data_IF_400655098657
#
_entry.id   IF_400655098657
#
_cell.length_a   1.000
_cell.length_b   1.000
_cell.length_c   1.000
_cell.angle_alpha   90.00
_cell.angle_beta   90.00
_cell.angle_gamma   90.00
#
_symmetry.space_group_name_H-M   'P 1'
#
loop_
_entity.id
_entity.type
_entity.pdbx_description
1 polymer ?
#
# COMPACT_ATOMS: atom_id res chain seq x y z
N UNK A 1 -24.11 -7.16 -77.65
CA UNK A 1 -24.24 -6.29 -76.59
C UNK A 1 -24.77 -7.05 -75.39
N UNK A 2 -23.09 -7.11 -74.49
CA UNK A 2 -23.37 -7.93 -73.31
C UNK A 2 -22.91 -7.00 -72.08
N UNK A 3 -23.94 -5.88 -71.22
CA UNK A 3 -23.07 -5.19 -70.21
C UNK A 3 -22.62 -6.41 -69.24
N UNK A 4 -21.39 -5.71 -68.80
CA UNK A 4 -20.91 -6.65 -67.64
C UNK A 4 -21.27 -5.44 -66.62
N UNK A 5 -22.11 -5.99 -65.06
CA UNK A 5 -22.24 -4.74 -63.76
C UNK A 5 -20.94 -4.92 -63.29
N UNK A 6 -20.05 -4.14 -63.07
CA UNK A 6 -19.43 -4.10 -61.93
C UNK A 6 -19.66 -4.31 -60.20
N UNK A 7 -19.89 -5.14 -59.71
CA UNK A 7 -20.46 -4.90 -58.09
C UNK A 7 -19.08 -4.19 -57.13
N UNK A 8 -19.39 -3.21 -56.86
CA UNK A 8 -18.57 -2.54 -55.81
C UNK A 8 -18.71 -3.54 -54.53
N UNK A 9 -17.75 -4.15 -53.69
CA UNK A 9 -18.21 -4.31 -52.01
C UNK A 9 -17.40 -3.20 -51.50
N UNK A 10 -18.17 -2.51 -50.79
CA UNK A 10 -17.49 -1.73 -49.63
C UNK A 10 -17.66 -2.38 -48.91
N UNK A 11 -16.58 -2.73 -47.99
CA UNK A 11 -16.07 -3.24 -46.85
C UNK A 11 -15.92 -2.65 -45.91
N UNK A 12 -17.05 -2.04 -45.10
CA UNK A 12 -16.87 -1.51 -43.58
C UNK A 12 -16.07 -2.21 -42.59
N UNK A 13 -15.12 -1.02 -42.50
CA UNK A 13 -14.30 -1.56 -41.22
C UNK A 13 -14.47 -0.90 -39.95
N UNK A 14 -15.51 -1.97 -39.27
CA UNK A 14 -16.17 -1.51 -37.60
C UNK A 14 -14.68 -1.28 -37.31
N UNK A 15 -14.21 -0.34 -36.64
CA UNK A 15 -13.31 0.45 -35.46
C UNK A 15 -13.98 -0.35 -34.13
N UNK A 16 -13.62 -1.30 -33.72
CA UNK A 16 -14.34 -1.68 -32.30
C UNK A 16 -13.26 -0.55 -31.28
N UNK A 17 -13.81 0.52 -30.92
CA UNK A 17 -13.20 1.52 -29.62
C UNK A 17 -13.68 0.66 -28.23
N UNK A 18 -12.48 -0.33 -28.05
CA UNK A 18 -12.57 -0.35 -26.59
C UNK A 18 -12.42 0.41 -25.85
N UNK A 19 -13.39 0.69 -25.41
CA UNK A 19 -13.95 1.66 -24.38
C UNK A 19 -12.77 0.81 -23.08
N UNK A 20 -11.90 1.98 -22.73
CA UNK A 20 -11.47 1.69 -21.52
C UNK A 20 -12.20 1.59 -20.39
N UNK A 21 -12.11 0.28 -19.30
CA UNK A 21 -12.73 -0.10 -18.29
C UNK A 21 -12.71 0.92 -17.57
N UNK A 22 -13.73 1.25 -16.44
CA UNK A 22 -13.58 2.30 -15.66
C UNK A 22 -12.32 1.74 -14.63
N UNK A 23 -11.35 2.17 -14.14
CA UNK A 23 -10.83 1.52 -12.89
C UNK A 23 -11.47 1.53 -11.36
N UNK A 24 -11.32 0.20 -11.06
CA UNK A 24 -11.66 -0.10 -9.59
C UNK A 24 -11.87 0.88 -8.99
N UNK A 25 -12.78 1.57 -8.38
CA UNK A 25 -12.86 2.84 -7.58
C UNK A 25 -12.26 2.08 -5.81
N UNK A 26 -11.51 2.23 -5.17
CA UNK A 26 -10.94 2.11 -3.72
C UNK A 26 -12.21 1.72 -2.86
N UNK A 27 -12.53 0.95 -2.27
CA UNK A 27 -13.28 1.02 -1.29
C UNK A 27 -12.49 2.04 -0.11
N UNK A 28 -13.85 2.73 0.53
CA UNK A 28 -13.39 3.93 1.79
C UNK A 28 -12.86 3.57 2.91
N UNK A 29 -12.59 2.34 3.16
CA UNK A 29 -13.17 1.62 4.63
C UNK A 29 -11.81 1.35 5.05
N UNK A 30 -10.51 1.25 3.99
CA UNK A 30 -8.81 1.38 4.37
C UNK A 30 -8.82 2.95 4.56
N UNK A 31 -9.48 3.71 4.36
CA UNK A 31 -8.56 5.22 4.28
C UNK A 31 -8.67 6.00 6.18
N UNK A 32 -7.46 6.13 6.88
CA UNK A 32 -7.74 7.09 8.22
C UNK A 32 -8.19 7.81 7.93
N UNK A 33 -8.55 8.50 9.11
CA UNK A 33 -9.30 9.84 9.48
C UNK A 33 -8.23 10.85 8.80
N UNK A 34 -8.48 11.51 7.88
CA UNK A 34 -7.68 12.85 7.37
C UNK A 34 -7.51 13.94 8.48
N UNK A 35 -5.73 14.05 8.88
CA UNK A 35 -5.28 14.60 9.57
C UNK A 35 -5.25 16.51 9.21
N UNK A 36 -5.38 17.10 9.81
CA UNK A 36 -5.39 18.85 10.18
C UNK A 36 -4.29 18.88 8.35
N UNK A 37 -4.90 19.99 7.52
CA UNK A 37 -3.97 19.66 6.20
C UNK A 37 -3.40 19.15 5.45
N UNK A 38 -3.63 17.69 5.78
CA UNK A 38 -3.62 16.29 5.22
C UNK A 38 -3.92 16.43 3.55
N UNK A 39 -2.82 15.91 2.63
CA UNK A 39 -3.78 15.60 1.11
C UNK A 39 -3.70 13.98 0.90
N UNK A 40 -4.85 13.32 0.93
CA UNK A 40 -4.39 12.23 0.58
C UNK A 40 -4.82 11.90 -1.15
N UNK A 41 -3.23 10.85 -1.31
CA UNK A 41 -3.40 10.98 -3.00
C UNK A 41 -4.26 9.41 -3.41
N UNK A 42 -4.74 8.99 -4.57
CA UNK A 42 -5.34 8.28 -4.81
C UNK A 42 -4.25 7.89 -6.11
N UNK A 43 -3.92 6.39 -5.98
CA UNK A 43 -3.51 5.32 -7.07
C UNK A 43 -4.37 4.35 -7.25
N UNK A 44 -4.10 3.86 -8.52
CA UNK A 44 -4.99 3.07 -8.93
C UNK A 44 -5.33 1.66 -7.89
N UNK A 45 -4.11 1.17 -7.14
CA UNK A 45 -3.73 0.18 -6.65
C UNK A 45 -4.08 0.29 -4.49
N UNK A 46 -3.80 1.72 -4.25
CA UNK A 46 -3.78 2.47 -3.01
C UNK A 46 -4.07 3.99 -3.03
N UNK A 47 -3.96 4.43 -1.66
CA UNK A 47 -4.15 5.53 -1.21
C UNK A 47 -3.03 5.54 -0.78
N UNK A 48 -2.86 6.89 -0.71
CA UNK A 48 -1.74 7.45 0.34
C UNK A 48 -1.26 9.16 0.79
N UNK A 49 -0.73 9.34 1.91
CA UNK A 49 -0.50 10.71 2.68
C UNK A 49 1.14 10.95 2.65
N UNK A 50 1.63 11.66 1.41
CA UNK A 50 3.29 12.47 1.86
C UNK A 50 3.25 13.40 2.68
N UNK A 51 4.27 12.93 3.87
CA UNK A 51 4.75 13.81 4.67
C UNK A 51 6.12 14.53 4.07
N UNK A 52 5.97 15.90 3.56
CA UNK A 52 7.43 16.55 3.27
C UNK A 52 7.95 17.31 4.56
N UNK A 53 7.89 16.83 5.59
CA UNK A 53 8.97 17.26 6.80
C UNK A 53 10.00 15.74 6.39
N UNK A 54 9.59 14.43 6.76
CA UNK A 54 10.02 13.54 6.88
C UNK A 54 10.46 13.04 5.26
N UNK A 55 10.05 13.60 4.11
CA UNK A 55 10.16 13.39 2.80
C UNK A 55 10.01 11.73 2.56
N UNK A 56 8.60 11.35 3.29
CA UNK A 56 7.87 9.85 2.52
C UNK A 56 6.60 9.75 3.30
N UNK A 57 5.62 8.18 2.95
CA UNK A 57 4.70 8.58 3.24
C UNK A 57 4.58 8.65 4.70
N UNK A 58 3.46 9.51 5.30
CA UNK A 58 2.81 9.22 6.52
C UNK A 58 2.29 7.98 6.98
N UNK A 59 1.31 7.30 5.56
CA UNK A 59 0.90 5.91 5.59
C UNK A 59 -0.03 5.53 4.42
N UNK A 60 0.19 4.41 3.97
CA UNK A 60 -0.09 3.59 2.70
C UNK A 60 -1.69 3.19 2.98
N UNK A 61 -2.58 2.72 2.46
CA UNK A 61 -4.12 2.26 2.14
C UNK A 61 -4.71 1.44 1.27
N UNK A 62 -4.51 0.15 1.20
CA UNK A 62 -5.22 -0.44 0.46
C UNK A 62 -5.81 -2.07 0.51
N UNK A 63 -6.88 -2.19 -0.17
CA UNK A 63 -7.70 -3.49 -0.52
C UNK A 63 -6.80 -4.69 -0.83
N UNK A 64 -7.21 -5.19 -0.05
CA UNK A 64 -6.46 -7.18 -0.93
C UNK A 64 -7.55 -8.24 -0.52
N UNK A 65 -7.86 -9.20 -1.59
CA UNK A 65 -8.16 -10.08 -2.07
C UNK A 65 -7.97 -11.04 -2.91
N UNK A 66 -8.50 -12.70 -3.19
CA UNK A 66 -8.04 -13.50 -3.83
C UNK A 66 -7.73 -12.92 -5.60
N UNK A 67 -8.99 -12.01 -5.62
CA UNK A 67 -8.60 -11.98 -7.15
C UNK A 67 -8.00 -10.74 -7.51
N UNK A 68 -7.18 -9.88 -6.88
CA UNK A 68 -6.08 -8.99 -6.74
C UNK A 68 -4.52 -9.75 -6.66
N UNK A 69 -4.26 -11.19 -5.97
CA UNK A 69 -3.61 -11.62 -6.62
C UNK A 69 -3.37 -12.97 -7.53
N UNK A 70 -4.40 -12.05 -8.78
CA UNK A 70 -3.77 -12.77 -9.68
C UNK A 70 -2.82 -11.81 -10.59
N UNK A 71 -1.86 -12.52 -11.21
CA UNK A 71 -0.87 -11.63 -11.82
C UNK A 71 -1.37 -11.55 -13.05
N UNK A 72 -1.08 -10.17 -13.59
CA UNK A 72 -1.72 -10.01 -14.88
C UNK A 72 0.12 -9.35 -15.74
N UNK A 73 0.63 -8.42 -15.15
CA UNK A 73 1.98 -8.15 -15.24
C UNK A 73 3.11 -8.37 -14.67
N UNK A 74 3.64 -8.00 -15.19
CA UNK A 74 5.46 -8.68 -14.60
C UNK A 74 5.98 -7.23 -13.77
N UNK A 75 6.86 -7.98 -12.88
CA UNK A 75 7.57 -6.72 -11.41
C UNK A 75 8.12 -5.96 -12.28
N UNK A 76 7.58 -4.54 -11.90
CA UNK A 76 8.65 -3.32 -12.52
C UNK A 76 9.65 -2.89 -11.57
N UNK A 77 10.87 -2.72 -11.63
CA UNK A 77 11.65 -2.55 -10.56
C UNK A 77 12.33 -1.22 -10.62
N UNK A 78 11.85 -0.27 -11.17
CA UNK A 78 11.97 0.76 -11.58
C UNK A 78 11.48 2.04 -10.19
N UNK A 79 12.18 3.04 -9.87
CA UNK A 79 11.43 3.58 -8.77
C UNK A 79 11.95 5.07 -8.94
N UNK A 80 10.66 5.84 -9.12
CA UNK A 80 10.38 7.00 -9.45
C UNK A 80 9.74 7.88 -8.94
N UNK A 81 9.73 9.08 -8.79
CA UNK A 81 9.17 9.90 -8.52
C UNK A 81 7.37 10.13 -8.36
N UNK A 82 6.71 10.42 -7.51
CA UNK A 82 5.17 10.34 -8.04
C UNK A 82 4.43 11.95 -8.32
N UNK A 83 4.28 12.11 -9.50
CA UNK A 83 4.08 12.89 -9.87
C UNK A 83 2.68 13.67 -9.67
N UNK A 84 2.18 13.12 -8.25
CA UNK A 84 1.07 13.94 -7.90
C UNK A 84 1.57 14.54 -6.56
N UNK A 85 2.98 14.37 -6.00
CA UNK A 85 3.58 14.57 -4.68
C UNK A 85 4.13 16.24 -5.21
N UNK A 86 3.95 17.19 -4.50
CA UNK A 86 4.50 18.41 -5.09
C UNK A 86 6.34 18.58 -4.69
N UNK A 87 7.36 18.76 -5.44
CA UNK A 87 8.89 18.82 -4.48
C UNK A 87 8.64 19.71 -3.98
N UNK A 88 9.73 19.76 -2.72
CA UNK A 88 10.87 18.47 -2.64
C UNK A 88 9.99 17.34 -2.51
N UNK A 89 10.79 16.41 -3.38
CA UNK A 89 10.42 14.77 -2.70
C UNK A 89 11.76 14.20 -2.75
N UNK A 90 11.52 13.00 -1.93
CA UNK A 90 12.58 11.98 -1.83
C UNK A 90 12.43 11.44 -3.38
N UNK A 91 14.23 11.11 -3.47
CA UNK A 91 14.83 10.56 -4.53
C UNK A 91 15.14 9.10 -4.78
N UNK A 92 14.98 8.37 -5.39
CA UNK A 92 15.78 7.15 -5.79
C UNK A 92 17.32 7.34 -5.18
N UNK A 93 17.82 8.46 -5.48
CA UNK A 93 19.14 8.46 -5.16
C UNK A 93 19.61 9.22 -4.37
N UNK A 94 18.71 8.98 -3.40
CA UNK A 94 19.04 9.67 -1.52
C UNK A 94 19.12 8.17 -0.98
N UNK A 95 18.68 7.31 -1.31
CA UNK A 95 19.09 5.57 -0.52
C UNK A 95 20.13 4.84 -1.11
N UNK A 96 21.03 5.42 -2.28
CA UNK A 96 21.93 4.95 -2.82
C UNK A 96 23.07 5.26 -1.71
N UNK A 97 24.13 3.95 -1.69
CA UNK A 97 25.20 3.66 -0.55
C UNK A 97 24.11 4.21 0.87
N UNK A 98 23.18 3.98 1.02
CA UNK A 98 22.99 4.91 2.64
C UNK A 98 22.77 3.34 3.42
N UNK A 99 22.72 2.20 3.03
CA UNK A 99 22.42 1.28 4.08
C UNK A 99 21.11 0.47 4.39
N UNK A 100 19.88 1.32 3.83
CA UNK A 100 18.78 0.88 4.26
C UNK A 100 18.38 0.59 2.39
N UNK A 101 17.15 -0.47 2.13
CA UNK A 101 16.49 -0.52 1.15
C UNK A 101 15.79 0.43 0.98
N UNK A 102 15.33 0.50 -0.23
CA UNK A 102 13.74 1.12 -0.83
C UNK A 102 12.56 0.16 -0.26
N UNK A 103 12.03 0.32 0.91
CA UNK A 103 11.45 -0.47 1.22
C UNK A 103 9.99 -0.17 0.97
N UNK A 104 9.24 -1.00 0.32
CA UNK A 104 8.18 -0.56 -0.03
C UNK A 104 6.87 -0.87 1.26
N UNK A 105 5.94 -0.10 1.17
CA UNK A 105 4.58 0.11 2.58
C UNK A 105 3.48 -0.84 2.02
N UNK A 106 3.26 -0.51 0.56
CA UNK A 106 2.06 -1.61 -0.11
C UNK A 106 3.23 -2.17 -1.22
N UNK A 107 3.05 -3.81 -0.86
CA UNK A 107 4.20 -4.80 -1.32
C UNK A 107 3.42 -4.67 -3.01
N UNK A 108 4.52 -4.62 -3.69
CA UNK A 108 4.84 -4.59 -5.28
C UNK A 108 3.66 -5.86 -6.02
N UNK A 109 3.95 -7.01 -5.08
CA UNK A 109 3.71 -8.68 -5.27
C UNK A 109 2.33 -8.20 -4.92
N UNK A 110 1.39 -7.44 -4.31
CA UNK A 110 0.02 -6.94 -4.19
C UNK A 110 -0.54 -6.24 -5.46
N UNK A 111 0.71 -5.62 -5.79
CA UNK A 111 0.04 -5.20 -7.26
C UNK A 111 0.29 -5.60 -8.90
N UNK A 112 0.35 -6.90 -8.71
CA UNK A 112 0.81 -7.43 -10.06
C UNK A 112 -0.57 -7.73 -11.01
N UNK A 113 -2.00 -7.58 -10.38
CA UNK A 113 -3.19 -7.70 -10.94
C UNK A 113 -3.64 -6.21 -12.21
N UNK A 114 -2.86 -5.17 -12.50
CA UNK A 114 -2.53 -4.08 -13.07
C UNK A 114 -1.39 -3.41 -13.26
N UNK A 115 -0.94 -2.68 -14.20
CA UNK A 115 -0.11 -2.53 -14.63
C UNK A 115 0.34 -1.22 -14.32
N UNK A 116 -0.48 -0.31 -14.35
CA UNK A 116 -0.48 0.88 -13.37
C UNK A 116 -0.35 0.87 -12.10
N UNK A 117 -1.23 0.13 -11.40
CA UNK A 117 -1.00 -0.52 -9.83
C UNK A 117 0.02 -0.88 -9.49
N UNK A 118 0.94 -1.55 -10.17
CA UNK A 118 2.35 -2.35 -10.28
C UNK A 118 3.52 -0.87 -10.60
N UNK A 119 2.99 -0.15 -11.70
CA UNK A 119 3.86 0.92 -12.05
C UNK A 119 4.14 1.66 -10.99
N UNK A 120 2.74 2.29 -10.15
CA UNK A 120 2.81 3.25 -8.97
C UNK A 120 3.29 2.62 -7.33
N UNK A 121 2.99 1.38 -7.40
CA UNK A 121 3.73 0.86 -6.39
C UNK A 121 5.29 1.27 -6.60
N UNK A 122 5.72 1.68 -7.24
CA UNK A 122 7.30 2.51 -7.22
C UNK A 122 7.22 3.59 -7.20
N UNK A 123 6.24 4.27 -7.09
CA UNK A 123 6.71 6.11 -6.62
C UNK A 123 7.20 5.89 -5.42
N UNK A 124 8.18 6.82 -5.16
CA UNK A 124 8.91 7.45 -4.20
C UNK A 124 8.21 7.49 -3.11
N UNK A 125 6.40 7.67 -2.91
CA UNK A 125 5.32 8.04 -2.06
C UNK A 125 5.13 6.48 -1.44
N UNK A 126 5.67 5.61 -1.85
CA UNK A 126 5.12 4.56 -1.32
C UNK A 126 6.42 3.63 -0.11
N UNK A 127 7.56 4.95 -0.89
CA UNK A 127 8.82 4.25 0.04
C UNK A 127 9.09 4.64 1.18
N UNK A 128 10.00 3.56 1.94
CA UNK A 128 10.48 4.51 3.15
C UNK A 128 12.00 3.67 3.50
N UNK A 129 12.65 4.18 4.37
CA UNK A 129 13.93 3.62 4.77
C UNK A 129 13.85 2.71 5.81
N UNK A 130 14.27 0.73 5.07
CA UNK A 130 13.82 -0.35 6.08
C UNK A 130 15.45 -0.46 6.21
N UNK A 131 15.76 -1.06 7.04
CA UNK A 131 16.98 -2.04 7.23
C UNK A 131 16.65 -3.05 6.53
N UNK A 132 17.99 -3.64 5.97
CA UNK A 132 17.62 -5.01 4.42
C UNK A 132 17.10 -6.20 5.59
N UNK A 133 17.66 -6.18 6.61
CA UNK A 133 17.33 -7.39 7.62
C UNK A 133 15.70 -7.64 8.38
N UNK A 134 15.09 -6.32 8.17
CA UNK A 134 13.68 -6.07 8.52
C UNK A 134 13.08 -6.29 7.17
N UNK A 135 13.33 -5.46 5.89
CA UNK A 135 12.58 -5.42 4.78
C UNK A 135 12.34 -6.87 4.21
N UNK A 136 13.69 -7.57 4.11
CA UNK A 136 13.79 -8.71 3.77
C UNK A 136 13.33 -9.81 4.59
N UNK A 137 13.31 -9.64 5.91
CA UNK A 137 12.77 -10.53 6.84
C UNK A 137 11.39 -10.66 7.10
N UNK A 138 11.47 -10.13 8.55
CA UNK A 138 10.14 -10.19 9.26
C UNK A 138 9.08 -9.74 8.75
N UNK A 139 9.11 -8.19 7.67
CA UNK A 139 8.20 -7.60 6.84
C UNK A 139 7.86 -8.36 6.08
N UNK A 140 8.40 -8.95 5.05
CA UNK A 140 8.08 -10.00 3.85
C UNK A 140 7.55 -10.75 4.62
N UNK A 141 7.80 -11.37 5.73
CA UNK A 141 7.09 -12.93 6.61
C UNK A 141 5.62 -12.24 6.65
N UNK A 142 5.53 -11.32 7.32
CA UNK A 142 4.07 -10.36 7.72
C UNK A 142 3.34 -10.22 6.12
N UNK A 143 4.14 -9.52 5.08
CA UNK A 143 3.11 -9.32 3.99
C UNK A 143 2.78 -10.79 2.95
N UNK A 144 3.85 -12.01 3.24
CA UNK A 144 3.54 -13.40 2.80
C UNK A 144 1.95 -13.80 3.45
N UNK A 145 2.41 -13.61 4.66
CA UNK A 145 0.80 -14.28 5.61
C UNK A 145 -0.68 -13.28 5.35
N UNK A 146 -0.50 -12.20 5.16
CA UNK A 146 -1.74 -11.02 4.76
C UNK A 146 -2.06 -11.89 3.33
N UNK A 147 -1.51 -12.08 2.16
CA UNK A 147 -1.23 -12.56 0.73
C UNK A 147 -2.06 -14.32 1.36
N UNK A 148 -1.39 -14.71 1.93
CA UNK A 148 -2.51 -16.31 2.21
C UNK A 148 -3.20 -16.16 2.95
N UNK A 149 -3.67 -15.00 3.87
CA UNK A 149 -5.06 -14.92 4.34
C UNK A 149 -6.46 -14.48 2.51
N UNK A 150 -5.77 -13.28 2.02
CA UNK A 150 -6.28 -12.66 0.98
C UNK A 150 -6.48 -14.27 0.12
N UNK A 151 -5.70 -15.22 -0.13
CA UNK A 151 -6.03 -16.05 -1.03
C UNK A 151 -6.90 -17.25 -0.21
N UNK A 152 -6.86 -17.57 1.07
CA UNK A 152 -7.95 -18.47 1.60
C UNK A 152 -9.48 -17.89 1.57
N UNK A 153 -9.93 -16.85 0.93
CA UNK A 153 -10.90 -16.15 0.90
C UNK A 153 -11.36 -14.77 1.64
N UNK A 154 -10.00 -14.58 2.31
CA UNK A 154 -10.59 -13.34 3.25
C UNK A 154 -10.35 -11.94 2.68
N UNK A 155 -11.48 -11.07 2.17
CA UNK A 155 -11.27 -9.33 2.33
C UNK A 155 -10.53 -8.45 2.69
N UNK A 156 -9.44 -8.04 2.81
CA UNK A 156 -8.43 -6.99 3.78
C UNK A 156 -8.89 -6.09 3.53
N UNK A 157 -8.56 -5.15 4.11
CA UNK A 157 -8.44 -3.64 4.68
C UNK A 157 -7.24 -3.36 5.11
N UNK A 158 -6.22 -2.62 4.78
CA UNK A 158 -5.06 -2.63 5.18
C UNK A 158 -4.29 -1.18 4.96
N UNK A 159 -4.29 -0.80 6.32
CA UNK A 159 -3.58 0.80 6.67
C UNK A 159 -1.94 0.13 7.08
N UNK A 160 -0.94 0.85 6.51
CA UNK A 160 0.20 0.32 6.78
C UNK A 160 1.36 1.67 6.60
N UNK A 161 2.32 1.78 7.60
CA UNK A 161 3.40 3.40 7.57
C UNK A 161 4.13 2.92 8.62
N UNK A 162 5.47 4.09 8.61
CA UNK A 162 6.63 4.59 9.62
C UNK A 162 6.14 4.72 11.13
N UNK A 163 6.00 4.53 11.98
CA UNK A 163 6.11 5.62 13.12
C UNK A 163 7.10 6.95 13.00
N UNK A 164 6.40 8.50 12.71
CA UNK A 164 7.21 9.02 12.86
C UNK A 164 7.22 10.12 13.91
N UNK A 165 8.37 10.11 14.54
CA UNK A 165 8.19 11.72 15.46
C UNK A 165 8.36 12.94 14.69
N UNK A 166 8.27 13.64 15.81
CA UNK A 166 7.93 15.35 15.74
C UNK A 166 9.62 15.83 15.64
N UNK A 167 10.43 15.07 15.50
CA UNK A 167 12.13 15.30 15.11
C UNK A 167 12.47 14.11 14.21
N UNK A 168 13.46 15.14 13.46
CA UNK A 168 14.16 14.32 12.43
C UNK A 168 15.86 13.55 12.94
N UNK A 169 15.13 12.85 13.95
CA UNK A 169 16.68 12.14 14.64
C UNK A 169 18.08 11.83 13.56
N UNK A 170 17.48 10.62 12.85
CA UNK A 170 18.23 10.09 11.63
C UNK A 170 17.92 10.06 10.02
N UNK A 171 18.25 10.56 9.27
CA UNK A 171 18.04 10.64 7.96
C UNK A 171 18.92 9.55 6.73
N UNK A 172 18.89 9.17 6.13
CA UNK A 172 19.51 9.56 4.86
C UNK A 172 19.30 10.54 3.80
N UNK A 173 20.17 10.43 2.69
CA UNK A 173 20.21 11.18 1.24
C UNK A 173 20.64 12.80 1.67
N UNK A 174 21.23 13.23 0.57
CA UNK A 174 22.09 14.45 0.61
C UNK A 174 21.46 15.39 0.72
N UNK A 175 20.10 14.99 -0.69
CA UNK A 175 19.72 16.69 -1.16
C UNK A 175 18.09 16.76 -0.20
N UNK A 176 17.96 15.64 -0.08
CA UNK A 176 16.33 15.61 0.57
C UNK A 176 16.29 14.52 2.34
N UNK A 177 16.75 15.67 3.32
CA UNK A 177 16.51 14.75 4.11
C UNK A 177 15.56 13.57 4.77
N UNK A 178 15.47 12.01 4.19
CA UNK A 178 14.88 11.74 4.05
C UNK A 178 14.72 10.84 5.66
N UNK A 179 13.64 10.48 6.64
CA UNK A 179 13.79 10.28 8.08
C UNK A 179 14.13 8.57 8.16
N UNK A 180 14.68 8.07 8.72
CA UNK A 180 14.82 7.11 9.05
C UNK A 180 13.91 6.25 10.42
N UNK A 181 13.22 5.99 10.36
CA UNK A 181 11.57 5.39 11.43
C UNK A 181 12.31 4.08 12.26
N UNK A 182 12.12 4.47 13.35
CA UNK A 182 12.46 3.21 14.30
C UNK A 182 12.01 2.07 13.98
N UNK A 183 10.25 2.33 14.03
CA UNK A 183 9.32 1.31 13.78
C UNK A 183 8.33 1.37 12.58
N UNK A 184 7.59 0.41 12.34
CA UNK A 184 6.82 0.32 11.06
C UNK A 184 5.32 -0.01 11.29
N UNK A 185 4.39 0.30 11.29
CA UNK A 185 3.35 -0.24 11.39
C UNK A 185 2.57 -1.27 10.60
N UNK A 186 1.72 -2.05 10.77
CA UNK A 186 0.66 -2.74 9.74
C UNK A 186 -0.77 -3.12 10.42
N UNK A 187 -1.90 -2.19 10.04
CA UNK A 187 -3.24 -2.64 10.63
C UNK A 187 -4.00 -3.27 9.50
N UNK A 188 -4.39 -4.30 9.75
CA UNK A 188 -5.45 -4.82 9.19
C UNK A 188 -6.87 -5.17 9.78
N UNK A 189 -8.02 -5.21 8.89
CA UNK A 189 -9.18 -5.30 8.83
C UNK A 189 -9.68 -6.51 7.92
N UNK A 190 -10.04 -7.54 8.58
CA UNK A 190 -11.13 -8.85 7.26
C UNK A 190 -12.50 -8.52 7.45
N UNK A 191 -13.08 -8.46 6.98
CA UNK A 191 -14.51 -8.39 6.47
C UNK A 191 -15.35 -9.59 5.96
N UNK A 192 -15.03 -10.66 5.57
CA UNK A 192 -15.07 -12.08 5.57
C UNK A 192 -15.35 -12.92 6.81
N UNK A 193 -16.46 -12.80 6.89
CA UNK A 193 -16.70 -14.15 8.29
C UNK A 193 -17.19 -13.51 9.42
N UNK A 194 -15.97 -13.62 10.47
CA UNK A 194 -16.34 -12.64 11.59
C UNK A 194 -15.31 -11.68 11.33
N UNK A 195 -15.90 -10.54 12.06
CA UNK A 195 -15.11 -9.32 11.76
C UNK A 195 -13.76 -9.30 12.60
N UNK A 196 -12.64 -9.09 12.27
CA UNK A 196 -11.46 -9.31 12.84
C UNK A 196 -10.27 -7.86 12.60
N UNK A 197 -10.21 -7.83 13.54
CA UNK A 197 -8.75 -6.61 13.32
C UNK A 197 -7.57 -7.57 14.06
N UNK A 198 -6.03 -6.28 13.49
CA UNK A 198 -5.18 -6.59 13.94
C UNK A 198 -4.25 -5.82 13.76
N UNK A 199 -3.42 -5.42 14.38
CA UNK A 199 -2.41 -4.40 13.69
C UNK A 199 -0.84 -5.48 14.60
N UNK A 200 0.32 -4.19 13.65
CA UNK A 200 1.49 -4.82 13.87
C UNK A 200 2.45 -3.65 14.37
N UNK A 201 3.31 -3.50 15.30
CA UNK A 201 4.24 -2.33 15.62
C UNK A 201 5.54 -2.97 15.39
N UNK A 202 6.10 -3.37 14.51
CA UNK A 202 7.66 -3.60 14.14
C UNK A 202 8.83 -3.10 14.20
N UNK A 203 10.11 -3.30 15.31
CA UNK A 203 11.21 -2.19 14.74
C UNK A 203 12.03 -2.17 13.78
N UNK A 204 12.59 -1.50 13.27
CA UNK A 204 13.18 -1.00 11.48
C UNK A 204 14.26 -2.08 12.24
N UNK A 205 14.11 -3.31 12.46
CA UNK A 205 15.62 -3.74 12.72
C UNK A 205 15.85 -5.44 12.61
N UNK A 206 16.71 -6.48 11.73
CA UNK A 206 16.39 -7.61 11.89
C UNK A 206 15.98 -8.60 13.05
N UNK A 207 14.97 -9.49 13.04
CA UNK A 207 14.39 -9.69 13.84
C UNK A 207 14.24 -11.82 13.24
N UNK A 208 14.13 -12.26 14.54
CA UNK A 208 13.63 -13.63 14.23
C UNK A 208 12.78 -14.06 15.50
N UNK A 209 11.96 -13.01 15.70
CA UNK A 209 11.54 -13.06 16.45
C UNK A 209 9.71 -13.94 15.60
N UNK A 210 9.03 -14.26 16.40
CA UNK A 210 7.52 -14.95 15.85
C UNK A 210 6.53 -13.49 15.47
N UNK A 211 5.81 -13.55 14.46
CA UNK A 211 5.23 -11.91 14.53
C UNK A 211 4.17 -11.85 15.71
N UNK A 212 3.20 -12.65 16.06
CA UNK A 212 2.49 -12.52 17.19
C UNK A 212 3.57 -11.40 18.53
N UNK A 213 4.57 -11.50 18.49
CA UNK A 213 5.52 -10.75 19.49
C UNK A 213 5.10 -9.26 19.47
N UNK A 214 4.94 -9.23 17.88
CA UNK A 214 4.73 -7.56 17.54
C UNK A 214 3.15 -7.13 17.22
N UNK A 215 2.13 -8.31 17.45
CA UNK A 215 0.86 -8.29 17.84
C UNK A 215 0.51 -6.65 18.74
N UNK A 216 -0.64 -6.28 18.31
CA UNK A 216 -1.41 -5.08 19.11
C UNK A 216 -2.53 -4.92 18.70
N UNK A 217 -3.90 -5.13 19.61
CA UNK A 217 -4.82 -4.44 19.36
C UNK A 217 -4.94 -2.79 18.00
N UNK A 218 -6.03 -2.55 17.36
CA UNK A 218 -5.76 -1.76 16.53
C UNK A 218 -6.31 -0.21 17.68
N UNK A 219 -6.98 -0.18 18.73
CA UNK A 219 -6.99 1.00 19.35
C UNK A 219 -5.94 1.22 20.07
N UNK A 220 -4.88 0.34 20.54
CA UNK A 220 -3.92 0.60 20.97
C UNK A 220 -2.21 1.16 19.90
N UNK A 221 -2.50 0.95 18.68
CA UNK A 221 -1.84 1.62 17.24
C UNK A 221 -2.71 2.86 16.90
N UNK A 222 -4.05 3.00 17.14
CA UNK A 222 -4.31 4.56 16.71
C UNK A 222 -4.15 5.56 18.35
N UNK A 223 -3.82 4.71 19.35
CA UNK A 223 -3.73 5.98 20.24
C UNK A 223 -2.33 5.87 20.12
N UNK A 224 -1.12 5.30 19.88
CA UNK A 224 -0.43 6.00 19.37
C UNK A 224 0.02 7.20 17.90
N UNK A 225 -0.68 6.92 17.33
CA UNK A 225 -0.86 7.43 15.68
C UNK A 225 -1.55 9.14 15.92
N UNK A 226 -2.63 8.95 17.54
CA UNK A 226 -3.43 9.47 17.54
C UNK A 226 -4.33 9.71 16.35
N UNK A 227 -4.55 8.78 16.12
CA UNK A 227 -5.64 8.73 14.27
C UNK A 227 -6.80 7.41 14.91
N UNK A 228 -7.64 7.32 14.13
CA UNK A 228 -8.52 6.68 13.53
C UNK A 228 -8.34 6.13 12.04
N UNK A 229 -7.83 4.87 12.37
CA UNK A 229 -7.66 4.26 11.31
C UNK A 229 -8.46 3.58 9.93
N UNK A 230 -9.83 3.26 10.57
CA UNK A 230 -10.85 2.46 9.59
C UNK A 230 -11.83 3.53 9.65
N UNK A 231 -12.14 4.87 9.82
CA UNK A 231 -13.43 5.71 10.16
C UNK A 231 -14.63 5.23 9.37
N UNK A 232 -14.68 4.62 8.45
CA UNK A 232 -15.92 4.34 7.46
C UNK A 232 -16.45 2.39 8.16
N UNK A 233 -15.57 2.10 9.06
CA UNK A 233 -16.74 0.82 9.69
C UNK A 233 -17.76 1.34 10.53
N UNK A 234 -18.69 0.61 10.72
CA UNK A 234 -19.59 0.31 11.63
C UNK A 234 -18.67 0.74 13.00
N UNK A 235 -19.31 1.48 13.71
CA UNK A 235 -18.99 1.81 15.09
C UNK A 235 -19.29 0.29 16.32
N UNK A 236 -20.36 -0.25 16.17
CA UNK A 236 -20.56 -1.75 16.85
C UNK A 236 -19.68 -2.91 16.15
N UNK A 237 -19.27 -2.89 14.85
CA UNK A 237 -18.21 -3.34 14.28
C UNK A 237 -17.13 -3.13 14.82
N UNK A 238 -16.75 -1.75 15.17
CA UNK A 238 -15.21 -1.24 15.27
C UNK A 238 -14.68 -1.53 16.71
N UNK A 239 -15.72 -1.20 17.47
CA UNK A 239 -15.84 -1.65 18.97
C UNK A 239 -15.27 -2.94 19.24
N UNK A 240 -15.78 -3.73 18.47
CA UNK A 240 -15.48 -5.13 18.89
C UNK A 240 -14.13 -5.41 18.00
N UNK A 241 -14.04 -5.24 17.23
CA UNK A 241 -12.68 -6.06 16.20
C UNK A 241 -11.69 -4.56 16.78
N UNK A 242 -11.18 -4.04 17.08
CA UNK A 242 -9.97 -3.07 17.32
C UNK A 242 -10.03 -3.40 19.19
N UNK A 243 -10.14 -3.87 19.69
CA UNK A 243 -10.12 -4.15 21.37
C UNK A 243 -9.39 -5.46 21.48
N UNK A 244 -9.60 -6.42 20.10
CA UNK A 244 -8.76 -7.52 20.58
C UNK A 244 -7.81 -7.81 19.21
N UNK A 245 -7.07 -8.95 19.65
CA UNK A 245 -5.65 -8.97 18.74
C UNK A 245 -6.66 -10.62 17.78
N UNK A 246 -7.38 -9.90 16.81
CA UNK A 246 -7.98 -11.01 16.17
C UNK A 246 -7.87 -12.12 15.72
N UNK A 247 -6.51 -12.06 15.15
CA UNK A 247 -5.90 -13.25 14.49
C UNK A 247 -5.25 -14.41 15.49
N UNK A 248 -5.85 -15.64 15.64
CA UNK A 248 -4.94 -16.45 16.64
C UNK A 248 -4.32 -17.33 15.75
N UNK A 249 -3.48 -16.91 14.75
CA UNK A 249 -2.94 -17.63 13.85
C UNK A 249 -2.59 -17.36 12.75
N UNK A 250 -2.13 -15.72 13.01
CA UNK A 250 -1.09 -14.90 11.93
C UNK A 250 0.02 -15.61 11.80
#
# INVERSE_FOLDING_TARGET
MKHGGVFIISVALLLLTTAAQPKPKLSRLEIPQRGPNEKIIQHTGYATSYNHQHHQPNWVAYELFAKRLLSVTERNNRFTQDPQVKPPTCLSADYTKSGYDRGHLVPAADMLWDEDAMRESFYMSNISPQVPGFNRGIWKVLEEKVRDKARSGSHLFICAGPLLGDTLKRHIGVRNAVTIPDYFFKAIVDTVGIDRGIAFIIPNQSSKSSLSTFAVTIDYLEAILSRDLFPALDDEIEMKIEKTVGFKNF
#
